data_IF_654723920178
#
_entry.id   IF_654723920178
#
_cell.length_a   1.000
_cell.length_b   1.000
_cell.length_c   1.000
_cell.angle_alpha   90.00
_cell.angle_beta   90.00
_cell.angle_gamma   90.00
#
_symmetry.space_group_name_H-M   'P 1'
#
loop_
_entity.id
_entity.type
_entity.pdbx_description
1 polymer ?
#
# COMPACT_ATOMS: atom_id res chain seq x y z
N UNK A 1 -0.83 0.91 21.01
CA UNK A 1 -2.23 0.95 21.27
C UNK A 1 -3.12 1.88 20.40
N UNK A 2 -3.55 1.05 19.24
CA UNK A 2 -5.04 1.34 18.53
C UNK A 2 -5.83 1.77 19.07
N UNK A 3 -6.44 3.12 18.78
CA UNK A 3 -7.81 3.79 18.93
C UNK A 3 -8.70 3.77 17.74
N UNK A 4 -9.68 2.31 17.41
CA UNK A 4 -10.61 2.37 16.33
C UNK A 4 -11.72 3.14 17.07
N UNK A 5 -12.46 4.04 15.43
CA UNK A 5 -13.59 4.64 15.70
C UNK A 5 -14.21 3.32 15.87
N UNK A 6 -15.54 3.50 16.72
CA UNK A 6 -16.86 2.32 16.90
C UNK A 6 -17.66 2.53 16.00
N UNK A 7 -18.02 1.63 15.79
CA UNK A 7 -19.53 1.49 15.03
C UNK A 7 -20.69 1.87 15.43
N UNK A 8 -21.48 2.83 15.02
CA UNK A 8 -22.63 3.32 15.43
C UNK A 8 -23.82 2.32 14.90
N UNK A 9 -25.04 1.49 16.04
CA UNK A 9 -26.16 1.26 15.43
C UNK A 9 -27.23 2.07 14.71
N UNK A 10 -27.53 1.81 13.61
CA UNK A 10 -28.85 2.56 12.88
C UNK A 10 -30.24 1.58 13.69
N UNK A 11 -30.93 2.45 13.78
CA UNK A 11 -32.26 1.80 14.48
C UNK A 11 -33.40 2.84 14.02
N UNK A 12 -34.58 2.06 13.99
CA UNK A 12 -35.65 3.08 13.11
C UNK A 12 -36.34 3.49 14.19
N UNK A 13 -36.71 4.60 13.69
CA UNK A 13 -37.47 5.50 14.73
C UNK A 13 -38.87 5.46 14.66
N UNK A 14 -39.81 5.17 15.88
CA UNK A 14 -41.24 5.16 15.38
C UNK A 14 -41.66 6.75 16.16
N UNK A 15 -42.55 7.77 15.97
CA UNK A 15 -42.88 8.63 16.60
C UNK A 15 -43.61 8.40 18.07
N UNK A 16 -43.05 8.68 19.21
CA UNK A 16 -42.93 8.50 20.42
C UNK A 16 -42.37 7.31 21.13
N UNK A 17 -41.86 6.87 20.63
CA UNK A 17 -40.46 5.84 21.40
C UNK A 17 -39.73 7.12 22.21
N UNK A 18 -39.24 5.92 23.10
CA UNK A 18 -38.12 6.25 23.74
C UNK A 18 -36.57 6.17 23.00
N UNK A 19 -35.90 7.15 22.64
CA UNK A 19 -34.21 6.97 22.41
C UNK A 19 -33.67 6.23 23.05
N UNK A 20 -32.81 4.73 22.94
CA UNK A 20 -32.10 4.24 23.66
C UNK A 20 -30.62 4.89 23.32
N UNK A 21 -29.73 5.51 23.92
CA UNK A 21 -28.38 6.17 23.22
C UNK A 21 -27.21 4.99 23.61
N UNK A 22 -26.98 5.09 22.73
CA UNK A 22 -25.51 3.78 22.89
C UNK A 22 -24.37 4.27 23.12
N UNK A 23 -23.88 3.62 24.15
CA UNK A 23 -22.27 4.24 24.27
C UNK A 23 -21.28 3.54 23.76
N UNK A 24 -20.51 4.19 22.65
CA UNK A 24 -19.49 3.30 21.74
C UNK A 24 -18.13 2.96 22.51
N UNK A 25 -18.12 2.07 22.82
CA UNK A 25 -16.71 1.55 23.57
C UNK A 25 -15.60 1.53 21.94
N UNK A 26 -14.74 1.88 22.04
CA UNK A 26 -13.65 1.77 21.33
C UNK A 26 -13.36 -0.08 21.20
N UNK A 27 -12.98 -0.71 20.75
CA UNK A 27 -12.10 -2.32 20.76
C UNK A 27 -10.76 -1.99 20.39
N UNK A 28 -9.98 -2.43 21.76
CA UNK A 28 -8.50 -2.07 21.83
C UNK A 28 -7.95 -3.36 20.80
N UNK A 29 -7.15 -2.59 19.39
CA UNK A 29 -6.53 -3.61 18.85
C UNK A 29 -4.78 -3.15 18.88
N UNK A 30 -3.81 -4.15 19.50
CA UNK A 30 -2.82 -4.33 19.76
C UNK A 30 -1.96 -4.11 18.65
N UNK A 31 -1.24 -3.06 18.31
CA UNK A 31 -0.07 -3.52 17.09
C UNK A 31 0.91 -3.68 18.17
N UNK A 32 2.07 -4.86 17.26
CA UNK A 32 2.95 -5.32 17.91
C UNK A 32 4.14 -4.47 16.91
N UNK A 33 5.38 -4.13 17.74
CA UNK A 33 6.59 -3.49 16.97
C UNK A 33 7.71 -3.83 16.89
N UNK A 34 7.78 -5.39 15.97
CA UNK A 34 8.55 -6.03 16.09
C UNK A 34 9.44 -6.71 15.08
N UNK A 35 9.52 -5.49 13.92
CA UNK A 35 9.76 -5.35 12.95
C UNK A 35 11.37 -4.31 12.82
N UNK A 36 12.46 -4.87 12.57
CA UNK A 36 13.68 -3.91 12.43
C UNK A 36 14.46 -4.16 11.08
N UNK A 37 15.03 -3.10 11.20
CA UNK A 37 15.65 -3.25 9.71
C UNK A 37 17.12 -1.95 9.86
N UNK A 38 18.20 -2.40 9.28
CA UNK A 38 19.24 -1.80 9.78
C UNK A 38 20.04 -1.52 8.53
N UNK A 39 20.58 -0.54 8.16
CA UNK A 39 22.07 -0.85 7.45
C UNK A 39 23.30 0.47 8.32
N UNK A 40 24.32 -0.47 7.51
CA UNK A 40 25.90 0.23 8.52
C UNK A 40 27.15 -0.45 7.38
N UNK A 41 27.71 0.71 7.50
CA UNK A 41 28.99 1.34 6.49
C UNK A 41 30.09 1.96 7.60
N UNK A 42 31.18 1.66 6.78
CA UNK A 42 32.48 2.22 7.29
C UNK A 42 32.97 3.00 6.49
N UNK A 43 33.44 4.34 6.80
CA UNK A 43 33.84 5.39 6.18
C UNK A 43 35.28 5.18 6.57
N UNK A 44 36.76 5.04 5.58
CA UNK A 44 38.05 5.02 6.08
C UNK A 44 38.36 6.31 6.02
N UNK A 45 39.43 6.87 6.63
CA UNK A 45 39.63 8.09 6.47
C UNK A 45 40.92 8.43 5.46
N UNK A 46 41.40 7.45 4.97
CA UNK A 46 42.65 7.45 3.58
C UNK A 46 41.24 7.89 2.44
N UNK A 47 39.95 6.77 2.29
CA UNK A 47 39.49 7.21 1.62
C UNK A 47 38.64 8.98 1.34
N UNK A 48 38.10 9.02 2.26
CA UNK A 48 37.82 10.17 2.99
C UNK A 48 38.34 11.76 2.31
N UNK A 49 39.94 11.62 2.59
CA UNK A 49 41.09 12.24 2.19
C UNK A 49 41.48 12.32 0.72
N UNK A 50 41.23 11.16 0.13
CA UNK A 50 41.31 10.67 -1.41
C UNK A 50 40.12 10.97 -2.38
N UNK A 51 38.98 11.07 -1.32
CA UNK A 51 37.42 11.33 -2.61
C UNK A 51 37.30 12.95 -2.23
N UNK A 52 37.15 13.33 -3.23
CA UNK A 52 35.98 15.00 -3.62
C UNK A 52 34.92 14.87 -3.59
N UNK A 53 34.25 13.89 -2.66
CA UNK A 53 32.85 13.00 -2.79
C UNK A 53 32.64 13.11 -1.42
N UNK A 54 31.52 13.59 -0.56
CA UNK A 54 31.19 13.25 0.80
C UNK A 54 30.46 12.05 0.44
N UNK A 55 31.23 11.29 0.79
CA UNK A 55 30.91 9.74 0.56
C UNK A 55 29.58 9.16 1.72
N UNK A 56 30.32 9.98 2.88
CA UNK A 56 29.34 9.82 4.12
C UNK A 56 27.86 10.17 4.16
N UNK A 57 27.86 11.16 3.40
CA UNK A 57 26.73 12.04 2.84
C UNK A 57 25.48 11.03 1.95
N UNK A 58 26.33 10.40 0.79
CA UNK A 58 26.12 9.68 -0.07
C UNK A 58 25.86 8.59 0.06
N UNK A 59 26.47 7.70 1.12
CA UNK A 59 26.13 6.44 1.00
C UNK A 59 25.07 6.61 2.13
N UNK A 60 24.67 7.45 3.21
CA UNK A 60 23.74 7.77 4.10
C UNK A 60 22.26 7.99 2.93
N UNK A 61 22.19 8.64 2.17
CA UNK A 61 21.27 8.72 1.17
C UNK A 61 20.56 7.96 0.79
N UNK A 62 21.95 6.80 -0.05
CA UNK A 62 21.57 5.91 -0.54
C UNK A 62 20.70 4.90 0.95
N UNK A 63 21.60 4.60 1.62
CA UNK A 63 20.86 3.62 2.56
C UNK A 63 19.38 4.01 2.97
N UNK A 64 19.16 5.37 2.86
CA UNK A 64 17.85 5.73 3.70
C UNK A 64 16.89 5.50 2.44
N UNK A 65 17.34 5.46 1.04
CA UNK A 65 16.28 5.54 -0.27
C UNK A 65 16.09 3.71 0.25
N UNK A 66 17.26 2.90 0.07
CA UNK A 66 17.28 1.51 0.04
C UNK A 66 16.38 0.77 1.77
N UNK A 67 16.61 1.68 2.35
CA UNK A 67 15.91 1.35 3.92
C UNK A 67 13.96 1.68 3.15
N UNK A 68 13.98 2.61 2.96
CA UNK A 68 11.92 2.82 2.44
C UNK A 68 11.96 1.72 1.32
N UNK A 69 12.50 1.29 0.37
CA UNK A 69 12.54 0.04 -0.44
C UNK A 69 12.23 -1.10 0.37
N UNK A 70 12.94 -1.37 0.97
CA UNK A 70 12.73 -2.31 2.09
C UNK A 70 11.69 -2.88 2.88
N UNK A 71 11.43 -1.29 3.36
CA UNK A 71 10.14 -1.56 4.62
C UNK A 71 8.98 -1.81 3.54
N UNK A 72 9.03 -1.25 2.30
CA UNK A 72 7.72 -0.81 1.39
C UNK A 72 7.62 -2.59 0.63
N UNK A 73 8.48 -3.57 0.25
CA UNK A 73 8.14 -4.40 0.16
C UNK A 73 7.72 -5.74 0.91
N UNK A 74 8.57 -5.31 2.56
CA UNK A 74 7.70 -6.09 3.66
C UNK A 74 6.08 -5.93 3.65
N UNK A 75 6.09 -4.51 4.04
CA UNK A 75 4.52 -4.17 3.38
C UNK A 75 3.45 -4.75 2.98
N UNK A 76 3.82 -4.63 1.40
CA UNK A 76 3.45 -4.86 0.36
C UNK A 76 3.46 -6.52 -0.16
N UNK A 77 4.72 -7.17 0.61
CA UNK A 77 5.17 -9.10 0.30
C UNK A 77 3.92 -9.37 1.61
N UNK A 78 3.58 -8.63 2.60
CA UNK A 78 2.55 -9.61 3.11
C UNK A 78 1.16 -8.85 3.72
N UNK A 79 0.56 -7.37 3.48
CA UNK A 79 -0.68 -7.32 3.89
C UNK A 79 -1.65 -7.89 2.84
N UNK A 80 -0.97 -8.10 1.76
CA UNK A 80 -2.32 -9.45 0.51
C UNK A 80 -2.90 -10.40 1.40
N UNK A 81 -2.12 -11.14 2.07
CA UNK A 81 -2.72 -12.02 2.45
C UNK A 81 -3.83 -11.82 4.15
N UNK A 82 -3.78 -10.85 4.32
CA UNK A 82 -4.98 -10.38 5.20
C UNK A 82 -6.17 -9.73 4.96
N UNK A 83 -6.50 -10.22 3.18
CA UNK A 83 -7.86 -9.29 2.65
C UNK A 83 -8.30 -10.19 3.33
N UNK A 84 -9.83 -9.61 3.35
CA UNK A 84 -10.74 -10.42 3.42
C UNK A 84 -11.61 -11.68 2.23
N UNK A 85 -12.09 -12.94 2.53
CA UNK A 85 -11.97 -13.79 1.54
C UNK A 85 -12.94 -13.41 0.53
N UNK A 86 -13.80 -12.86 1.06
CA UNK A 86 -14.99 -12.10 -0.12
C UNK A 86 -14.48 -10.64 -0.90
N UNK A 87 -13.08 -10.26 -0.75
CA UNK A 87 -12.38 -9.46 -1.24
C UNK A 87 -11.26 -10.07 -1.89
N UNK A 88 -11.68 -10.87 -2.56
CA UNK A 88 -10.22 -12.06 -3.20
C UNK A 88 -10.40 -12.94 -3.97
N UNK A 89 -9.48 -13.20 -4.81
CA UNK A 89 -10.28 -14.54 -6.05
C UNK A 89 -11.27 -14.48 -6.51
N UNK A 90 -11.13 -15.72 -7.48
CA UNK A 90 -12.22 -15.31 -8.66
C UNK A 90 -13.95 -15.39 -8.44
N UNK A 91 -14.55 -14.96 -7.28
CA UNK A 91 -15.89 -15.39 -6.54
C UNK A 91 -15.89 -13.92 -5.90
N UNK A 92 -14.98 -12.78 -6.15
CA UNK A 92 -15.12 -11.87 -5.09
C UNK A 92 -16.58 -11.23 -5.15
N UNK A 93 -17.03 -10.66 -4.29
CA UNK A 93 -17.91 -9.59 -4.09
C UNK A 93 -19.22 -10.60 -2.92
N UNK A 94 -19.08 -9.53 -1.86
CA UNK A 94 -19.87 -10.02 -0.49
C UNK A 94 -21.50 -10.43 -1.05
N UNK A 95 -21.96 -9.70 -1.93
CA UNK A 95 -23.03 -9.85 -2.32
C UNK A 95 -23.46 -10.79 -3.69
N UNK A 96 -22.63 -9.87 -5.08
CA UNK A 96 -22.57 -10.53 -6.12
C UNK A 96 -21.86 -11.93 -6.12
N UNK A 97 -20.74 -11.98 -5.41
CA UNK A 97 -19.75 -13.62 -5.95
C UNK A 97 -19.52 -13.88 -6.88
N UNK A 98 -19.35 -12.74 -7.68
CA UNK A 98 -19.12 -13.48 -9.54
C UNK A 98 -18.05 -12.01 -9.97
N UNK A 99 -17.01 -11.67 -8.93
CA UNK A 99 -16.27 -10.83 -9.68
C UNK A 99 -15.01 -11.75 -9.33
N UNK A 100 -14.53 -11.66 -10.92
CA UNK A 100 -12.88 -12.19 -10.55
C UNK A 100 -11.94 -11.22 -10.69
N UNK A 101 -11.46 -11.01 -9.62
CA UNK A 101 -9.77 -10.49 -8.57
C UNK A 101 -8.81 -11.68 -9.32
N UNK A 102 -9.11 -13.03 -9.86
CA UNK A 102 -7.82 -13.62 -9.85
C UNK A 102 -7.51 -14.09 -8.64
N UNK A 103 -6.52 -15.39 -9.17
CA UNK A 103 -6.26 -16.55 -8.01
C UNK A 103 -4.58 -16.46 -8.75
N UNK A 104 -3.48 -16.93 -7.59
CA UNK A 104 -2.75 -17.62 -7.82
C UNK A 104 -2.42 -18.76 -8.38
N UNK A 105 -3.56 -19.83 -8.82
CA UNK A 105 -4.12 -20.34 -9.88
C UNK A 105 -4.52 -20.12 -11.29
N UNK A 106 -5.77 -19.09 -10.89
CA UNK A 106 -6.05 -18.90 -12.48
C UNK A 106 -6.09 -17.29 -12.00
N UNK A 107 -4.65 -16.55 -12.68
CA UNK A 107 -4.26 -15.46 -12.49
C UNK A 107 -5.01 -14.48 -13.39
N UNK A 108 -5.33 -13.19 -13.11
CA UNK A 108 -6.40 -12.04 -13.95
C UNK A 108 -5.95 -11.60 -15.07
N UNK A 109 -5.82 -12.06 -16.53
CA UNK A 109 -5.00 -11.55 -17.71
C UNK A 109 -5.43 -9.84 -17.53
N UNK A 110 -4.35 -9.13 -17.33
CA UNK A 110 -4.74 -7.53 -17.28
C UNK A 110 -4.29 -6.87 -18.80
N UNK A 111 -4.79 -6.21 -19.26
CA UNK A 111 -4.34 -5.35 -20.75
C UNK A 111 -5.40 -3.94 -20.97
N UNK A 112 -4.69 -3.58 -21.65
CA UNK A 112 -5.17 -2.10 -21.76
C UNK A 112 -6.68 -1.86 -21.95
N UNK A 113 -7.44 -2.98 -22.85
CA UNK A 113 -8.86 -2.81 -22.82
C UNK A 113 -9.32 -3.32 -21.68
N UNK A 114 -8.94 -3.74 -20.61
CA UNK A 114 -9.64 -4.17 -19.38
C UNK A 114 -9.37 -3.54 -18.00
N UNK A 115 -7.95 -3.09 -17.98
CA UNK A 115 -7.75 -2.83 -16.67
C UNK A 115 -8.38 -1.57 -16.36
N UNK A 116 -9.07 -0.36 -17.08
CA UNK A 116 -9.99 -0.03 -16.20
C UNK A 116 -11.63 -0.34 -15.67
N UNK A 117 -12.12 -1.96 -16.63
CA UNK A 117 -13.19 -2.44 -15.97
C UNK A 117 -12.72 -3.42 -14.57
N UNK A 118 -11.27 -3.39 -14.50
CA UNK A 118 -10.71 -4.40 -13.40
C UNK A 118 -10.94 -3.00 -12.14
N UNK A 119 -10.48 -1.90 -12.35
CA UNK A 119 -10.91 -1.35 -11.55
C UNK A 119 -12.27 -0.74 -10.51
N UNK A 120 -12.95 -0.64 -11.69
CA UNK A 120 -14.22 -0.41 -11.24
C UNK A 120 -14.81 -1.68 -10.69
N UNK A 121 -14.02 -3.48 -11.00
CA UNK A 121 -14.70 -4.33 -10.46
C UNK A 121 -13.92 -3.97 -8.80
N UNK A 122 -12.90 -3.86 -8.84
CA UNK A 122 -12.29 -3.14 -7.09
C UNK A 122 -13.44 -2.67 -6.22
N UNK A 123 -13.82 -1.03 -7.14
CA UNK A 123 -14.76 -0.72 -6.72
C UNK A 123 -16.00 -0.99 -6.04
N UNK A 124 -16.11 -2.25 -7.31
CA UNK A 124 -17.81 -2.99 -6.67
C UNK A 124 -17.85 -3.75 -5.36
N UNK A 125 -16.49 -4.58 -5.70
CA UNK A 125 -16.02 -5.62 -4.29
C UNK A 125 -16.31 -4.29 -2.59
N UNK A 126 -15.54 -3.23 -3.13
CA UNK A 126 -15.44 -3.15 -1.06
C UNK A 126 -16.81 -1.89 -1.31
N UNK A 127 -17.72 -1.58 -2.24
CA UNK A 127 -19.36 -0.77 -1.96
C UNK A 127 -19.89 -2.09 -1.81
N UNK A 128 -19.89 -3.64 -1.95
CA UNK A 128 -20.51 -4.28 -1.24
C UNK A 128 -20.07 -4.64 0.17
N UNK A 129 -19.08 -3.98 0.48
CA UNK A 129 -18.58 -4.44 1.87
C UNK A 129 -19.17 -2.91 2.60
N UNK A 130 -19.54 -1.82 2.31
CA UNK A 130 -19.85 -0.64 2.49
C UNK A 130 -18.56 -0.04 3.08
N UNK A 131 -17.75 0.07 2.81
CA UNK A 131 -16.35 0.54 2.77
C UNK A 131 -16.56 2.24 2.05
N UNK A 132 -15.94 3.21 2.96
CA UNK A 132 -16.58 4.20 2.57
C UNK A 132 -15.70 4.73 1.43
N UNK A 133 -16.46 5.71 0.35
CA UNK A 133 -15.64 5.76 -1.18
C UNK A 133 -14.50 6.51 -0.85
N UNK A 134 -14.64 7.29 0.09
CA UNK A 134 -13.99 8.28 0.51
C UNK A 134 -11.98 7.92 0.59
N UNK A 135 -10.98 8.13 0.07
CA UNK A 135 -9.83 7.72 0.23
C UNK A 135 -9.27 5.95 0.26
N UNK A 136 -10.67 5.86 -0.89
CA UNK A 136 -9.16 4.66 -1.45
C UNK A 136 -8.36 4.48 -2.05
N UNK A 137 -7.30 3.39 -1.97
CA UNK A 137 -6.17 3.33 -2.87
C UNK A 137 -5.81 2.12 -3.41
N UNK A 138 -5.47 1.92 -4.51
CA UNK A 138 -4.75 1.13 -4.95
C UNK A 138 -3.38 0.96 -5.21
N UNK A 139 -2.50 -0.13 -5.12
CA UNK A 139 -1.29 -0.34 -5.60
C UNK A 139 -0.96 -1.09 -6.51
N UNK A 140 -0.50 -0.76 -7.57
CA UNK A 140 -0.34 -1.24 -8.99
C UNK A 140 1.11 -1.11 -9.31
N UNK A 141 1.92 -1.95 -9.90
CA UNK A 141 2.82 -2.67 -10.47
C UNK A 141 3.25 -1.54 -11.78
N UNK A 142 4.58 -0.73 -11.88
CA UNK A 142 4.46 0.10 -13.02
C UNK A 142 3.94 0.09 -14.15
N UNK A 143 4.29 -1.45 -15.02
CA UNK A 143 3.64 -2.07 -15.77
C UNK A 143 2.05 -1.76 -16.43
N UNK A 144 1.53 -2.08 -15.21
CA UNK A 144 0.32 -1.94 -15.06
C UNK A 144 -0.24 -0.19 -15.27
N UNK A 145 0.15 0.16 -14.38
CA UNK A 145 0.11 1.94 -14.83
C UNK A 145 0.12 2.36 -16.27
N UNK A 146 1.32 1.76 -16.69
CA UNK A 146 1.71 2.15 -18.14
C UNK A 146 0.57 1.61 -18.97
N UNK A 147 0.17 0.48 -19.27
CA UNK A 147 -1.36 -0.38 -19.41
C UNK A 147 -2.62 1.38 -19.12
N UNK A 148 -2.74 1.55 -17.98
CA UNK A 148 -3.72 2.79 -17.77
C UNK A 148 -3.36 4.34 -18.79
N UNK A 149 -1.74 4.46 -18.53
CA UNK A 149 -1.89 5.60 -19.27
C UNK A 149 -1.46 5.73 -21.15
N UNK A 150 -2.23 3.98 -21.99
CA UNK A 150 -2.41 3.48 -22.71
C UNK A 150 -3.71 3.32 -23.10
N UNK A 151 -4.24 2.96 -22.28
CA UNK A 151 -5.61 2.72 -22.34
C UNK A 151 -6.56 3.98 -23.10
N UNK A 152 -8.05 3.49 -23.33
CA UNK A 152 -8.64 4.48 -23.75
C UNK A 152 -9.15 6.08 -22.62
N UNK A 153 -8.63 6.07 -21.95
CA UNK A 153 -8.11 7.32 -20.66
C UNK A 153 -6.84 8.31 -21.61
N UNK A 154 -5.82 7.98 -22.54
CA UNK A 154 -5.72 8.67 -23.40
C UNK A 154 -6.06 9.03 -23.97
N UNK A 155 -7.37 8.49 -24.88
CA UNK A 155 -8.43 9.16 -25.91
C UNK A 155 -9.75 9.97 -25.09
N UNK A 156 -9.94 9.54 -23.97
CA UNK A 156 -10.71 10.55 -22.84
C UNK A 156 -10.18 12.03 -22.37
N UNK A 157 -8.77 11.67 -22.23
CA UNK A 157 -7.99 12.85 -22.13
C UNK A 157 -7.17 13.72 -23.50
N UNK A 158 -7.66 13.33 -24.48
CA UNK A 158 -7.68 14.19 -25.73
C UNK A 158 -9.02 14.72 -25.97
N UNK A 159 -10.15 14.29 -25.30
CA UNK A 159 -11.43 14.02 -26.22
C UNK A 159 -11.88 15.60 -24.72
N UNK A 160 -11.09 16.50 -24.28
CA UNK A 160 -11.32 17.68 -23.63
C UNK A 160 -11.77 17.84 -21.64
N UNK A 161 -11.72 16.72 -21.16
CA UNK A 161 -11.78 16.56 -20.20
C UNK A 161 -9.87 17.86 -19.02
N UNK A 162 -10.17 18.51 -18.90
CA UNK A 162 -9.35 19.53 -18.42
C UNK A 162 -8.42 19.40 -17.34
N UNK A 163 -8.19 18.27 -16.82
CA UNK A 163 -6.94 17.51 -15.80
C UNK A 163 -6.37 16.37 -16.32
N UNK A 164 -5.20 16.54 -17.28
CA UNK A 164 -4.77 15.34 -18.15
C UNK A 164 -3.56 14.71 -16.98
N UNK A 165 -4.31 13.32 -16.88
CA UNK A 165 -3.50 12.22 -16.32
C UNK A 165 -2.45 12.60 -16.59
N UNK A 166 -1.78 12.41 -18.00
CA UNK A 166 -0.47 12.31 -18.57
C UNK A 166 0.68 12.94 -18.04
N UNK A 167 0.68 14.02 -17.65
CA UNK A 167 1.22 15.32 -16.79
C UNK A 167 2.38 15.13 -15.65
N UNK A 168 2.14 14.23 -14.53
CA UNK A 168 2.63 13.80 -13.28
C UNK A 168 2.90 12.37 -13.17
N UNK A 169 3.81 11.96 -12.61
CA UNK A 169 4.13 10.89 -11.54
C UNK A 169 3.39 10.13 -10.94
N UNK A 170 2.11 10.80 -10.58
CA UNK A 170 1.10 10.45 -10.06
C UNK A 170 -0.45 10.10 -11.04
N UNK A 171 -0.38 9.00 -11.02
CA UNK A 171 -1.77 8.12 -12.22
C UNK A 171 -2.90 9.00 -12.12
N UNK A 172 -2.91 9.34 -10.76
CA UNK A 172 -4.36 10.80 -10.42
C UNK A 172 -5.60 9.73 -10.18
N UNK A 173 -6.43 10.63 -9.76
CA UNK A 173 -7.72 9.42 -9.02
C UNK A 173 -8.16 8.96 -10.15
N UNK A 174 -8.91 7.24 -10.36
CA UNK A 174 -9.19 6.88 -10.93
C UNK A 174 -10.36 6.24 -10.12
N UNK A 175 -12.08 6.09 -10.72
CA UNK A 175 -12.84 5.73 -10.54
C UNK A 175 -12.99 5.50 -8.41
N UNK A 176 -12.51 7.37 -8.01
CA UNK A 176 -12.67 7.50 -6.36
C UNK A 176 -12.00 6.45 -6.07
N UNK A 177 -10.40 5.81 -6.37
CA UNK A 177 -9.19 5.02 -5.98
C UNK A 177 -7.85 6.45 -6.68
N UNK A 178 -7.23 6.35 -5.44
CA UNK A 178 -6.03 7.01 -5.90
C UNK A 178 -4.60 5.73 -5.87
N UNK A 179 -4.82 6.13 -7.34
CA UNK A 179 -3.91 5.23 -7.92
C UNK A 179 -1.71 5.38 -7.26
N UNK A 180 -1.77 4.51 -6.39
CA UNK A 180 -0.07 4.34 -6.45
C UNK A 180 0.63 3.54 -7.50
N UNK A 181 1.26 3.70 -7.60
CA UNK A 181 2.83 3.01 -8.31
C UNK A 181 3.82 2.52 -7.72
N UNK A 182 3.88 1.26 -7.33
CA UNK A 182 5.26 0.64 -6.65
C UNK A 182 6.08 -0.66 -7.44
N UNK A 183 7.29 -0.98 -7.42
CA UNK A 183 8.11 -1.85 -8.21
C UNK A 183 8.10 -2.95 -7.19
N UNK A 184 7.35 -3.04 -5.82
CA UNK A 184 7.54 -3.10 -4.78
C UNK A 184 6.81 -4.52 -4.31
N UNK A 185 5.45 -4.57 -4.99
CA UNK A 185 4.54 -5.39 -5.35
C UNK A 185 5.57 -7.12 -4.70
N UNK A 186 4.43 -8.18 -4.39
CA UNK A 186 5.14 -9.09 -4.40
C UNK A 186 4.73 -9.74 -6.04
N UNK A 187 5.73 -10.53 -6.46
CA UNK A 187 5.77 -10.99 -7.58
C UNK A 187 6.36 -12.60 -8.15
N UNK A 188 5.05 -13.46 -8.10
CA UNK A 188 5.86 -14.95 -8.15
C UNK A 188 5.05 -15.56 -9.51
N UNK A 189 6.12 -16.16 -10.37
CA UNK A 189 6.05 -16.85 -11.40
C UNK A 189 5.26 -15.79 -12.49
N UNK A 190 5.65 -14.58 -12.74
CA UNK A 190 5.11 -13.48 -13.72
C UNK A 190 3.74 -12.96 -12.82
N UNK A 191 3.05 -13.22 -12.46
CA UNK A 191 2.09 -12.74 -11.46
C UNK A 191 2.14 -11.53 -10.58
N UNK A 192 1.19 -10.99 -10.76
CA UNK A 192 1.50 -9.41 -9.39
C UNK A 192 0.23 -9.72 -8.63
N UNK A 193 0.80 -9.49 -6.84
CA UNK A 193 -0.20 -9.21 -6.15
C UNK A 193 -0.57 -7.79 -5.89
N UNK A 194 -1.89 -7.64 -6.94
CA UNK A 194 -2.46 -6.27 -6.20
C UNK A 194 -3.17 -5.77 -4.90
N UNK A 195 -2.95 -4.99 -4.39
CA UNK A 195 -3.37 -4.38 -2.90
C UNK A 195 -4.46 -3.39 -3.12
N UNK A 196 -5.20 -3.23 -2.73
CA UNK A 196 -6.59 -2.25 -3.16
C UNK A 196 -7.31 -1.75 -1.77
N UNK A 197 -7.67 -1.02 -1.35
CA UNK A 197 -8.36 -0.50 0.13
C UNK A 197 -8.37 0.81 0.58
N UNK A 198 -9.46 0.75 1.66
CA UNK A 198 -9.69 1.84 2.53
C UNK A 198 -8.35 2.75 3.21
N UNK A 199 -8.16 3.69 3.62
CA UNK A 199 -6.90 4.06 4.81
C UNK A 199 -7.01 3.69 6.24
N UNK A 200 -8.58 3.19 6.62
CA UNK A 200 -8.89 2.31 7.51
C UNK A 200 -8.40 1.16 7.63
N UNK A 201 -8.31 0.43 6.74
CA UNK A 201 -8.32 -1.12 6.55
C UNK A 201 -6.50 -1.42 7.01
N UNK A 202 -5.60 -0.45 7.33
CA UNK A 202 -4.29 -1.27 7.62
C UNK A 202 -3.34 -0.11 8.66
N UNK A 203 -2.59 -0.55 9.57
CA UNK A 203 -2.25 0.66 10.37
C UNK A 203 -0.92 0.45 10.48
N UNK A 204 -0.12 1.50 10.19
CA UNK A 204 1.67 1.24 10.26
C UNK A 204 1.99 2.41 12.03
N UNK A 205 3.52 2.00 12.31
CA UNK A 205 4.03 2.00 13.37
C UNK A 205 4.86 1.97 13.44
N UNK A 206 6.00 3.42 13.37
CA UNK A 206 7.62 3.51 13.14
C UNK A 206 7.60 3.49 14.02
N UNK A 207 8.67 4.02 15.06
CA UNK A 207 8.69 3.91 16.28
C UNK A 207 10.34 4.58 16.84
N UNK A 208 11.43 3.95 16.00
CA UNK A 208 12.34 4.37 16.43
C UNK A 208 13.39 4.39 14.67
N UNK A 209 14.07 5.68 14.50
CA UNK A 209 14.81 5.61 13.64
C UNK A 209 16.14 6.56 14.26
N UNK A 210 16.89 5.94 14.21
CA UNK A 210 17.90 5.84 15.00
C UNK A 210 19.52 5.65 14.29
N UNK A 211 20.26 6.87 13.74
CA UNK A 211 21.31 6.97 13.23
C UNK A 211 22.54 7.65 13.86
N UNK A 212 23.65 6.58 14.22
CA UNK A 212 24.95 6.94 14.64
C UNK A 212 25.62 6.46 14.16
N UNK A 213 27.01 7.57 14.77
CA UNK A 213 28.70 7.60 14.22
C UNK A 213 29.37 7.38 15.08
N UNK A 214 29.93 5.71 14.65
CA UNK A 214 31.28 5.76 16.27
C UNK A 214 32.15 5.90 15.68
N UNK A 215 33.27 6.35 15.84
CA UNK A 215 34.91 6.06 15.83
C UNK A 215 35.32 4.28 15.42
N UNK A 216 36.03 4.12 14.70
CA UNK A 216 36.12 2.52 14.19
C UNK A 216 37.21 2.19 15.57
N UNK A 217 36.98 0.99 16.33
CA UNK A 217 38.27 0.50 16.81
C UNK A 217 38.98 -0.19 16.14
N UNK A 218 39.07 -0.79 15.29
CA UNK A 218 39.77 -1.41 14.19
C UNK A 218 40.57 -1.02 13.24
N UNK A 219 39.97 0.07 12.68
CA UNK A 219 40.87 0.99 11.38
C UNK A 219 40.69 2.23 11.48
N UNK A 220 41.31 3.03 10.99
CA UNK A 220 41.36 4.85 10.99
C UNK A 220 39.94 5.01 10.02
N UNK A 221 39.34 5.31 10.89
CA UNK A 221 37.72 5.18 10.34
C UNK A 221 36.25 5.73 11.27
N UNK A 222 35.69 5.96 10.35
CA UNK A 222 33.60 6.12 11.03
C UNK A 222 32.99 5.15 10.52
N UNK A 223 32.33 4.46 11.67
CA UNK A 223 31.21 3.48 11.16
C UNK A 223 30.06 4.50 11.38
N UNK A 224 29.16 4.26 10.42
CA UNK A 224 28.05 4.70 10.57
C UNK A 224 27.10 3.30 10.50
N UNK A 225 25.78 3.45 11.40
CA UNK A 225 24.77 2.80 11.42
C UNK A 225 23.37 3.40 11.64
N UNK A 226 22.30 2.81 11.37
CA UNK A 226 21.27 3.27 11.27
C UNK A 226 20.56 2.48 11.36
N UNK A 227 19.29 2.34 12.30
CA UNK A 227 18.29 1.70 12.46
C UNK A 227 16.46 1.91 12.63
N UNK A 228 15.85 1.58 11.76
CA UNK A 228 14.54 1.80 11.59
C UNK A 228 13.53 0.65 12.59
N UNK A 229 12.85 0.77 13.52
CA UNK A 229 11.94 -0.28 14.09
C UNK A 229 10.73 0.21 14.00
N UNK A 230 9.92 -0.84 13.23
CA UNK A 230 8.50 -0.26 12.65
C UNK A 230 7.26 -2.34 13.19
N UNK A 231 6.11 -1.50 12.39
CA UNK A 231 5.03 -2.91 12.95
C UNK A 231 3.94 -2.26 12.15
N UNK A 232 3.33 -3.18 11.10
CA UNK A 232 2.16 -2.95 10.45
C UNK A 232 1.27 -4.05 11.10
N UNK A 233 -0.23 -3.91 10.65
CA UNK A 233 -1.47 -4.90 11.24
C UNK A 233 -2.75 -4.57 10.43
N UNK A 234 -3.40 -5.24 9.62
CA UNK A 234 -4.46 -5.10 9.32
C UNK A 234 -5.56 -5.00 10.13
N UNK A 235 -6.35 -4.22 10.50
CA UNK A 235 -7.11 -4.04 11.57
C UNK A 235 -8.72 -4.05 10.78
N UNK A 236 -8.87 -4.12 9.55
CA UNK A 236 -10.09 -4.60 9.01
C UNK A 236 -9.71 -4.64 7.74
N UNK A 237 -9.56 -6.63 7.76
CA UNK A 237 -9.55 -7.12 6.41
C UNK A 237 -10.80 -6.73 5.10
N UNK A 238 -11.90 -6.44 6.13
CA UNK A 238 -13.40 -6.10 4.86
C UNK A 238 -12.37 -5.18 3.87
N UNK A 239 -12.09 -4.21 4.39
CA UNK A 239 -11.83 -2.85 3.89
C UNK A 239 -10.26 -2.76 3.00
N UNK A 240 -9.48 -4.20 2.88
CA UNK A 240 -8.87 -4.31 1.89
C UNK A 240 -8.96 -5.84 1.31
N UNK A 241 -8.80 -5.44 -0.24
CA UNK A 241 -9.13 -6.21 -0.99
C UNK A 241 -7.46 -6.99 -1.85
N UNK A 242 -7.70 -8.21 -2.49
CA UNK A 242 -6.30 -8.97 -3.02
C UNK A 242 -6.68 -9.19 -4.51
N UNK A 243 -6.06 -9.37 -5.45
CA UNK A 243 -6.38 -9.36 -6.76
C UNK A 243 -4.92 -9.85 -7.48
N UNK A 244 -5.06 -10.87 -8.40
CA UNK A 244 -3.66 -11.69 -8.64
C UNK A 244 -3.81 -11.22 -10.27
N UNK A 245 -3.09 -10.15 -10.86
CA UNK A 245 -3.00 -9.73 -12.33
C UNK A 245 -1.54 -10.57 -13.04
N UNK A 246 -1.86 -10.87 -13.98
CA UNK A 246 -1.07 -11.44 -14.90
C UNK A 246 -0.91 -10.03 -15.71
N UNK A 247 0.44 -9.25 -16.82
CA UNK A 247 0.53 -7.92 -17.44
C UNK A 247 0.58 -9.00 -18.57
N UNK A 248 -0.73 -8.84 -19.76
CA UNK A 248 -0.36 -9.23 -20.75
C UNK A 248 -0.03 -8.32 -22.31
#
# INVERSE_FOLDING_TARGET
MIRTVPSITISNYVKGQTLNYEQPESPNVSLKIDQGKYFAFEVKKVDEYQSDLNLMNDWSEDGGEQMKIAVDTDILGSVYSDADANNAGNTAGKISGNIDLGSAVTPLAVTKANILDVLVDYGTVLDEQSVPESNRWVVLPAKACGLIKKSDLKDASLAGDGTSILRNGRVGMIDRFTVYSSNNVNVAGGEYDVIFGHKSGITFAGQITEMEELPNPNDFGRLVRSLFVYGFETIKPESIGHSVITIG
#
